data_IF_071462802596
#
_entry.id   IF_071462802596
#
_cell.length_a   1.000
_cell.length_b   1.000
_cell.length_c   1.000
_cell.angle_alpha   90.00
_cell.angle_beta   90.00
_cell.angle_gamma   90.00
#
_symmetry.space_group_name_H-M   'P 1'
#
loop_
_entity.id
_entity.type
_entity.pdbx_description
1 polymer ?
#
# COMPACT_ATOMS: atom_id res chain seq x y z
N UNK A 1 2.31 0.12 -22.61
CA UNK A 1 1.02 0.20 -23.09
C UNK A 1 0.80 1.65 -21.62
N UNK A 2 0.33 2.29 -22.14
CA UNK A 2 -0.18 3.37 -20.72
C UNK A 2 -1.69 3.01 -20.59
N UNK A 3 -1.63 2.50 -19.14
CA UNK A 3 -3.45 2.18 -18.65
C UNK A 3 -4.17 3.71 -18.87
N UNK A 4 -5.38 3.57 -18.98
CA UNK A 4 -6.47 4.28 -19.27
C UNK A 4 -6.93 4.98 -17.80
N UNK A 5 -7.61 6.18 -17.77
CA UNK A 5 -8.68 6.42 -16.62
C UNK A 5 -9.51 5.60 -15.71
N UNK A 6 -10.38 4.82 -17.19
CA UNK A 6 -11.41 3.52 -17.57
C UNK A 6 -10.71 2.61 -17.57
N UNK A 7 -10.08 2.22 -17.67
CA UNK A 7 -9.11 0.66 -17.81
C UNK A 7 -8.74 0.78 -15.50
N UNK A 8 -7.86 2.17 -15.16
CA UNK A 8 -8.16 2.18 -14.03
C UNK A 8 -9.25 2.18 -13.09
N UNK A 9 -10.17 2.75 -13.33
CA UNK A 9 -11.79 2.85 -12.80
C UNK A 9 -12.25 1.53 -12.46
N UNK A 10 -12.35 0.78 -13.54
CA UNK A 10 -12.70 -0.66 -14.10
C UNK A 10 -11.64 -1.69 -12.82
N UNK A 11 -10.62 -1.87 -13.01
CA UNK A 11 -9.36 -2.25 -12.31
C UNK A 11 -9.64 -2.15 -10.68
N UNK A 12 -9.82 -1.00 -10.09
CA UNK A 12 -9.86 -0.59 -8.85
C UNK A 12 -11.29 -0.45 -8.29
N UNK A 13 -12.53 -1.14 -9.36
CA UNK A 13 -13.81 -1.58 -9.02
C UNK A 13 -14.16 -2.88 -9.09
N UNK A 14 -12.94 -3.44 -9.57
CA UNK A 14 -12.93 -5.54 -9.81
C UNK A 14 -12.77 -5.76 -7.81
N UNK A 15 -13.87 -6.76 -7.83
CA UNK A 15 -13.92 -7.06 -6.33
C UNK A 15 -13.53 -8.43 -6.16
N UNK A 16 -13.04 -8.98 -7.55
CA UNK A 16 -12.79 -10.20 -7.63
C UNK A 16 -11.09 -10.47 -6.97
N UNK A 17 -10.61 -8.95 -6.83
CA UNK A 17 -9.12 -9.21 -6.50
C UNK A 17 -9.14 -9.67 -4.84
N UNK A 18 -7.76 -10.79 -4.78
CA UNK A 18 -7.57 -11.10 -3.72
C UNK A 18 -6.66 -11.78 -3.33
N UNK A 19 -5.33 -11.87 -2.26
CA UNK A 19 -4.47 -12.60 -1.63
C UNK A 19 -4.30 -13.57 -1.17
N UNK A 20 -3.89 -14.34 -1.80
CA UNK A 20 -4.01 -15.74 -0.79
C UNK A 20 -2.80 -16.28 -0.02
N UNK A 21 -3.20 -16.74 1.41
CA UNK A 21 -1.98 -17.04 2.32
C UNK A 21 -2.00 -15.84 2.89
N UNK A 22 -1.01 -16.30 4.02
CA UNK A 22 -0.65 -15.55 4.74
C UNK A 22 0.84 -14.52 4.39
N UNK A 23 0.47 -13.73 5.07
CA UNK A 23 2.02 -12.44 4.70
C UNK A 23 2.93 -12.49 5.98
N UNK A 24 4.05 -12.64 5.37
CA UNK A 24 5.43 -12.10 6.71
C UNK A 24 6.20 -10.76 5.92
N UNK A 25 6.22 -10.20 6.98
CA UNK A 25 7.06 -9.08 7.02
C UNK A 25 8.45 -9.67 6.80
N UNK A 26 9.66 -9.24 5.70
CA UNK A 26 10.88 -9.72 5.83
C UNK A 26 11.80 -8.21 5.84
N UNK A 27 13.05 -8.21 5.97
CA UNK A 27 14.19 -7.48 5.94
C UNK A 27 14.54 -6.72 4.33
N UNK A 28 14.59 -5.73 4.42
CA UNK A 28 14.52 -5.13 3.10
C UNK A 28 16.02 -5.61 2.64
N UNK A 29 16.40 -5.60 1.36
CA UNK A 29 18.10 -5.41 0.77
C UNK A 29 19.34 -5.31 1.00
N UNK A 30 19.35 -3.97 1.77
CA UNK A 30 19.71 -2.68 2.16
C UNK A 30 20.28 -3.02 3.80
N UNK A 31 19.21 -4.01 4.43
CA UNK A 31 19.46 -3.96 5.59
C UNK A 31 19.28 -2.42 6.88
N UNK A 32 17.94 -1.90 5.99
CA UNK A 32 17.95 -1.22 7.00
C UNK A 32 16.94 -1.38 7.87
N UNK A 33 16.33 -0.52 8.49
CA UNK A 33 15.59 -0.85 9.69
C UNK A 33 13.93 -1.00 9.23
N UNK A 34 13.97 -0.92 8.19
CA UNK A 34 12.78 -0.72 7.49
C UNK A 34 12.16 -2.86 6.81
N UNK A 35 11.50 -2.99 6.87
CA UNK A 35 10.54 -3.98 6.57
C UNK A 35 10.01 -4.41 5.91
N UNK A 36 9.83 -4.98 4.58
CA UNK A 36 8.94 -5.32 3.26
C UNK A 36 8.44 -6.75 3.10
N UNK A 37 7.37 -6.87 2.35
CA UNK A 37 6.53 -7.74 1.61
C UNK A 37 6.40 -7.18 0.35
N UNK A 38 6.13 -8.46 -0.82
CA UNK A 38 5.42 -8.26 -1.87
C UNK A 38 4.64 -9.33 -2.21
N UNK A 39 3.60 -9.44 -2.31
CA UNK A 39 2.39 -10.24 -2.61
C UNK A 39 1.85 -10.30 -3.85
N UNK A 40 1.16 -11.11 -4.82
CA UNK A 40 0.82 -11.38 -5.83
C UNK A 40 -0.90 -11.40 -5.41
N UNK A 41 -1.65 -10.33 -6.10
CA UNK A 41 -3.12 -9.96 -6.40
C UNK A 41 -3.47 -10.98 -7.30
N UNK A 42 -4.39 -12.09 -6.60
CA UNK A 42 -5.07 -12.78 -8.02
C UNK A 42 -6.62 -11.80 -8.44
N UNK A 43 -6.53 -11.55 -9.60
CA UNK A 43 -8.50 -11.14 -9.81
C UNK A 43 -8.64 -12.68 -11.25
N UNK A 44 -10.03 -12.32 -11.75
CA UNK A 44 -10.37 -13.51 -12.58
C UNK A 44 -10.11 -12.70 -13.90
N UNK A 45 -10.21 -11.12 -13.72
CA UNK A 45 -9.86 -10.36 -14.75
C UNK A 45 -8.22 -10.44 -15.69
N UNK A 46 -7.42 -11.30 -14.72
CA UNK A 46 -5.74 -11.64 -15.05
C UNK A 46 -5.26 -10.67 -15.15
N UNK A 47 -5.53 -9.81 -14.16
CA UNK A 47 -4.50 -8.38 -14.25
C UNK A 47 -3.19 -8.99 -13.37
N UNK A 48 -1.92 -8.11 -13.65
CA UNK A 48 -0.90 -8.16 -13.23
C UNK A 48 -0.49 -7.35 -11.47
N UNK A 49 -1.33 -7.89 -11.06
CA UNK A 49 -0.97 -6.99 -9.96
C UNK A 49 -0.19 -7.53 -8.53
N UNK A 50 0.34 -6.48 -7.97
CA UNK A 50 1.11 -7.16 -6.70
C UNK A 50 0.66 -5.83 -5.99
N UNK A 51 1.15 -6.43 -4.39
CA UNK A 51 1.12 -5.69 -2.84
C UNK A 51 2.51 -5.48 -2.68
N UNK A 52 3.08 -4.60 -2.17
CA UNK A 52 4.34 -3.95 -1.86
C UNK A 52 3.70 -3.33 -0.39
N UNK A 53 4.29 -3.95 1.01
CA UNK A 53 4.13 -3.24 2.04
C UNK A 53 5.82 -2.69 2.59
N UNK A 54 5.83 -1.70 3.07
CA UNK A 54 6.99 -1.27 3.68
C UNK A 54 6.70 -0.16 4.32
N UNK A 55 7.04 -1.15 6.15
CA UNK A 55 6.88 -0.87 7.66
C UNK A 55 8.18 -0.27 8.13
N UNK A 56 8.49 1.18 8.61
CA UNK A 56 10.22 1.95 9.15
C UNK A 56 9.40 1.92 10.88
N UNK A 57 9.54 0.67 11.58
CA UNK A 57 9.14 1.12 12.88
C UNK A 57 9.83 2.63 13.69
N UNK A 58 11.05 2.37 13.18
CA UNK A 58 12.11 3.47 13.90
C UNK A 58 11.77 5.06 13.70
N UNK A 59 10.98 5.33 12.50
CA UNK A 59 10.46 6.32 11.80
C UNK A 59 9.21 6.59 11.35
N UNK A 60 8.14 5.72 12.20
CA UNK A 60 6.90 5.42 12.49
C UNK A 60 6.40 5.68 11.18
N UNK A 61 6.83 5.05 9.75
CA UNK A 61 6.24 5.15 8.63
C UNK A 61 5.98 4.03 7.89
N UNK A 62 5.06 3.90 7.20
CA UNK A 62 4.02 2.50 6.68
C UNK A 62 3.31 2.80 5.08
N UNK A 63 3.88 2.02 4.34
CA UNK A 63 3.14 2.33 2.95
C UNK A 63 2.58 0.71 2.68
N UNK A 64 1.49 0.57 2.48
CA UNK A 64 0.89 0.05 1.27
C UNK A 64 0.21 0.29 -0.10
N UNK A 65 0.89 -0.38 -1.44
CA UNK A 65 1.28 -0.05 -2.35
C UNK A 65 0.91 -1.47 -3.03
N UNK A 66 -0.35 -0.77 -4.05
CA UNK A 66 -1.09 -1.56 -5.07
C UNK A 66 0.05 -1.34 -6.37
N UNK A 67 0.50 -2.25 -6.99
CA UNK A 67 1.53 -2.21 -8.50
C UNK A 67 1.04 -3.14 -9.57
N UNK A 68 0.48 -2.63 -10.94
CA UNK A 68 0.34 -3.50 -11.90
C UNK A 68 2.17 -3.37 -12.69
N UNK A 69 1.76 -4.49 -13.14
CA UNK A 69 2.80 -4.97 -13.80
C UNK A 69 2.57 -4.27 -15.38
N UNK A 70 3.74 -3.52 -15.10
CA UNK A 70 3.89 -2.58 -16.77
C UNK A 70 3.49 -1.54 -16.19
N UNK A 71 2.88 -0.76 -15.52
CA UNK A 71 2.48 0.58 -15.19
C UNK A 71 3.33 1.22 -13.91
N UNK A 72 3.43 -0.14 -12.96
CA UNK A 72 3.75 0.65 -11.95
C UNK A 72 3.16 0.99 -10.65
N UNK A 73 3.37 1.86 -10.01
CA UNK A 73 2.19 2.44 -8.74
C UNK A 73 1.30 2.56 -9.02
N UNK A 74 -0.30 2.24 -9.05
CA UNK A 74 -1.69 2.71 -9.37
C UNK A 74 -2.44 3.15 -7.99
N UNK A 75 -2.02 2.57 -7.07
CA UNK A 75 -2.93 3.18 -5.92
C UNK A 75 -1.85 2.49 -4.59
N UNK A 76 -1.90 3.73 -3.60
CA UNK A 76 -1.12 3.60 -2.25
C UNK A 76 -1.63 4.29 -1.31
N UNK A 77 -1.69 3.88 0.24
CA UNK A 77 -1.66 4.35 1.67
C UNK A 77 0.05 4.73 1.93
N UNK A 78 -0.20 6.19 2.38
CA UNK A 78 0.92 6.42 3.49
C UNK A 78 0.99 7.08 4.59
N UNK A 79 1.39 6.25 5.30
CA UNK A 79 1.33 7.08 7.12
C UNK A 79 2.52 7.28 7.64
N UNK A 80 2.78 8.33 8.09
CA UNK A 80 4.51 9.07 8.96
C UNK A 80 4.84 9.25 7.48
N UNK A 81 4.39 9.80 6.50
CA UNK A 81 5.37 10.79 5.54
C UNK A 81 4.61 11.52 5.06
N UNK A 82 5.15 13.12 5.52
CA UNK A 82 4.38 14.08 4.51
C UNK A 82 4.23 14.25 2.93
N UNK A 83 3.17 14.89 2.36
CA UNK A 83 3.01 14.87 0.73
C UNK A 83 2.73 16.16 0.85
N UNK A 84 3.32 16.88 -0.47
CA UNK A 84 2.67 17.84 -0.84
C UNK A 84 2.20 17.45 -2.47
N UNK A 85 0.84 17.84 -2.84
CA UNK A 85 0.09 17.42 -4.04
C UNK A 85 1.09 18.37 -5.26
N UNK A 86 1.65 18.77 -6.56
CA UNK A 86 1.95 19.27 -7.18
C UNK A 86 1.62 20.48 -7.58
N UNK A 87 0.32 21.01 -6.87
CA UNK A 87 -0.27 22.37 -6.74
C UNK A 87 0.69 22.66 -5.42
N UNK A 88 1.38 22.03 -4.87
CA UNK A 88 2.02 22.67 -3.51
C UNK A 88 1.32 22.33 -2.44
N UNK A 89 0.12 21.90 -2.24
CA UNK A 89 -0.97 21.80 -1.52
C UNK A 89 -0.54 20.44 -0.47
N UNK A 90 -0.06 20.88 0.92
CA UNK A 90 0.20 20.40 1.76
C UNK A 90 -1.22 19.00 2.27
N UNK A 91 -1.09 17.96 2.40
CA UNK A 91 -1.59 16.60 1.89
C UNK A 91 -1.84 16.19 3.82
N UNK A 92 -0.76 16.15 3.95
CA UNK A 92 -0.40 16.01 5.76
C UNK A 92 0.30 14.18 5.51
N UNK A 93 0.42 13.70 6.93
CA UNK A 93 1.50 12.49 6.76
C UNK A 93 1.12 11.08 7.00
N UNK A 94 -0.99 11.21 7.07
CA UNK A 94 -1.87 10.59 6.05
C UNK A 94 -2.43 10.90 5.19
N UNK A 95 -1.63 9.99 4.07
CA UNK A 95 -2.89 10.08 2.92
C UNK A 95 -2.85 8.70 2.23
N UNK A 96 -3.65 9.17 0.99
CA UNK A 96 -3.95 8.06 -0.02
C UNK A 96 -3.27 8.89 -1.64
N UNK A 97 -2.52 7.94 -2.42
CA UNK A 97 -2.33 8.13 -3.65
C UNK A 97 -3.27 7.85 -4.56
N UNK A 98 -3.89 8.84 -5.57
CA UNK A 98 -5.10 8.68 -6.55
C UNK A 98 -4.30 8.84 -7.59
N UNK A 99 -4.15 7.44 -8.53
CA UNK A 99 -4.03 7.59 -9.53
C UNK A 99 -4.22 8.24 -10.83
N UNK A 100 -4.05 8.84 -11.50
CA UNK A 100 -4.64 9.10 -13.03
C UNK A 100 -3.96 9.51 -13.93
N UNK A 101 -4.34 9.30 -15.30
CA UNK A 101 -4.03 9.36 -17.00
C UNK A 101 -2.85 10.30 -16.77
N UNK A 102 -2.90 11.70 -15.78
CA UNK A 102 -2.34 13.21 -16.27
C UNK A 102 -1.58 12.92 -15.10
N UNK A 103 -1.15 12.62 -14.02
CA UNK A 103 -0.89 13.04 -13.12
C UNK A 103 0.12 11.41 -12.31
N UNK A 104 -0.54 10.68 -12.84
CA UNK A 104 0.16 8.94 -12.24
C UNK A 104 -0.40 9.05 -11.01
N UNK A 105 0.51 8.63 -9.87
CA UNK A 105 0.26 8.70 -9.04
C UNK A 105 0.92 9.58 -7.74
N UNK A 106 0.85 10.80 -8.28
CA UNK A 106 1.44 12.01 -7.99
C UNK A 106 0.37 12.97 -7.12
N UNK A 107 -0.79 12.59 -7.20
CA UNK A 107 -2.19 13.24 -6.43
C UNK A 107 -2.38 12.50 -5.28
N UNK A 108 -2.78 12.93 -4.08
CA UNK A 108 -3.06 12.81 -2.80
C UNK A 108 -4.18 13.23 -2.42
N UNK A 109 -4.89 12.62 -1.54
CA UNK A 109 -5.55 13.02 -0.38
C UNK A 109 -5.62 12.84 0.79
N UNK A 110 -6.15 13.50 1.82
CA UNK A 110 -6.03 13.04 2.99
C UNK A 110 -7.26 11.99 3.38
N UNK A 111 -7.30 10.58 3.51
CA UNK A 111 -8.75 9.59 4.11
C UNK A 111 -8.72 10.04 5.26
N UNK A 112 -10.50 10.13 5.12
CA UNK A 112 -10.87 10.26 6.57
C UNK A 112 -11.28 8.39 7.03
N UNK A 113 -11.29 7.63 6.57
CA UNK A 113 -11.69 6.74 6.55
C UNK A 113 -10.67 5.62 7.47
N UNK A 114 -9.14 6.00 6.97
CA UNK A 114 -7.79 5.16 7.61
C UNK A 114 -7.92 5.56 8.91
N UNK A 115 -8.31 5.24 9.76
CA UNK A 115 -8.71 5.41 11.65
C UNK A 115 -7.24 4.78 12.05
N UNK A 116 -6.91 3.79 11.36
CA UNK A 116 -5.48 2.52 12.46
C UNK A 116 -4.40 3.54 12.42
N UNK A 117 -3.34 2.97 13.85
CA UNK A 117 -2.30 4.06 13.67
C UNK A 117 -1.26 3.12 12.96
N UNK A 118 -0.10 4.05 12.60
CA UNK A 118 1.27 3.47 12.08
C UNK A 118 1.86 2.35 12.91
N UNK A 119 1.50 1.96 14.15
CA UNK A 119 2.24 1.23 14.92
C UNK A 119 1.28 0.01 14.99
N UNK A 120 0.16 -0.55 14.04
CA UNK A 120 -0.73 -1.30 13.95
C UNK A 120 -0.93 -1.56 12.68
N UNK A 121 0.34 -2.35 11.96
CA UNK A 121 0.18 -2.54 9.77
C UNK A 121 -1.01 -3.35 9.69
N UNK A 122 -1.53 -4.26 10.68
CA UNK A 122 -2.52 -5.32 10.01
C UNK A 122 -3.85 -4.74 10.36
N UNK A 123 -4.23 -3.71 11.18
CA UNK A 123 -5.28 -3.13 11.03
C UNK A 123 -4.96 -1.91 9.89
N UNK A 124 -3.97 -1.55 9.39
CA UNK A 124 -3.76 -0.44 8.29
C UNK A 124 -3.99 -1.38 7.05
N UNK A 125 -3.40 -2.32 7.22
CA UNK A 125 -3.85 -3.47 5.91
C UNK A 125 -5.58 -3.85 5.62
N UNK A 126 -6.18 -4.26 6.52
CA UNK A 126 -7.64 -4.41 6.09
C UNK A 126 -8.25 -3.26 5.91
N UNK A 127 -7.62 -2.07 6.05
CA UNK A 127 -8.24 -0.69 5.55
C UNK A 127 -7.94 -0.72 4.47
N UNK A 128 -6.70 -0.49 3.62
CA UNK A 128 -5.91 -0.92 2.43
C UNK A 128 -6.86 -1.56 1.96
N UNK A 129 -7.01 -2.78 1.86
CA UNK A 129 -8.00 -3.72 1.60
C UNK A 129 -9.27 -3.58 1.55
N UNK A 130 -9.69 -3.31 2.14
CA UNK A 130 -11.38 -2.61 1.81
C UNK A 130 -11.41 -1.72 0.87
N UNK A 131 -10.83 -1.00 0.76
CA UNK A 131 -10.46 0.45 -0.67
C UNK A 131 -10.63 -0.10 -1.68
N UNK A 132 -8.95 -0.93 -1.65
CA UNK A 132 -8.76 -1.18 -3.01
C UNK A 132 -9.51 -2.27 -3.54
N UNK A 133 -10.04 -2.72 -2.96
CA UNK A 133 -11.53 -3.72 -3.15
C UNK A 133 -10.58 -5.09 -3.02
N UNK A 134 -9.87 -6.04 -2.46
CA UNK A 134 -8.71 -6.54 -2.17
C UNK A 134 -9.51 -7.62 -1.02
N UNK A 135 -9.78 -8.65 -1.20
CA UNK A 135 -9.94 -9.40 -0.29
C UNK A 135 -8.75 -10.25 0.18
N UNK A 136 -8.28 -10.16 1.31
CA UNK A 136 -7.02 -11.32 1.69
C UNK A 136 -7.66 -12.61 2.74
N UNK A 137 -7.37 -13.65 2.00
CA UNK A 137 -7.84 -15.42 2.30
C UNK A 137 -5.87 -15.61 3.06
N UNK A 138 -6.15 -15.23 4.39
CA UNK A 138 -4.95 -15.15 5.13
C UNK A 138 -4.74 -13.86 6.13
N UNK A 139 -3.40 -13.87 6.94
CA UNK A 139 -3.11 -13.34 7.81
C UNK A 139 -2.28 -12.46 7.24
N UNK A 140 -2.02 -10.83 7.69
CA UNK A 140 -0.95 -10.15 8.16
C UNK A 140 -0.26 -10.66 9.41
N UNK A 141 0.64 -11.54 9.09
CA UNK A 141 1.76 -11.31 10.30
C UNK A 141 2.41 -9.89 10.50
N UNK A 142 1.90 -9.95 11.93
CA UNK A 142 3.02 -8.61 12.38
C UNK A 142 4.21 -8.46 12.37
N UNK A 143 4.97 -7.56 11.92
CA UNK A 143 6.25 -7.16 12.17
C UNK A 143 7.14 -7.84 13.03
N UNK A 144 8.42 -8.46 12.73
CA UNK A 144 9.32 -9.28 13.74
C UNK A 144 9.96 -8.09 14.70
N UNK A 145 9.68 -8.25 16.16
CA UNK A 145 10.22 -7.46 17.41
C UNK A 145 11.57 -7.19 16.81
N UNK A 146 11.92 -5.55 16.64
CA UNK A 146 13.46 -4.73 16.39
C UNK A 146 14.30 -5.57 17.16
N UNK A 147 15.35 -6.09 16.73
CA UNK A 147 16.56 -6.69 17.38
C UNK A 147 17.40 -5.52 17.94
N UNK A 148 16.85 -5.38 18.75
CA UNK A 148 17.62 -3.85 18.97
C UNK A 148 17.32 -3.49 21.06
N UNK A 149 16.63 -3.96 22.31
CA UNK A 149 17.13 -4.00 23.08
C UNK A 149 17.20 -5.49 23.96
N UNK A 150 18.79 -5.15 23.91
CA UNK A 150 19.42 -5.95 24.89
C UNK A 150 19.52 -5.26 26.15
N UNK A 151 18.60 -5.78 27.51
CA UNK A 151 18.75 -5.38 28.79
C UNK A 151 20.59 -5.42 29.18
#
# INVERSE_FOLDING_TARGET
>A
MSLTQTEFEVLLGDTSKAVTGDIAWAEDEDHSPALEFLVEVQSDAGYPLFVRGSYNPLALSLSYVLIHRGVGRIYALDLGKDHHNPSCQYVGERHKHRWSEVQRDKEAYRPDDVTADVTDPAAVWEQFCKEAGIRHDGRLHGPPPAQGERD
#
